data_IF_834923281693
#
_entry.id   IF_834923281693
#
_cell.length_a   1.000
_cell.length_b   1.000
_cell.length_c   1.000
_cell.angle_alpha   90.00
_cell.angle_beta   90.00
_cell.angle_gamma   90.00
#
_symmetry.space_group_name_H-M   'P 1'
#
loop_
_entity.id
_entity.type
_entity.pdbx_description
1 polymer ?
#
# COMPACT_ATOMS: atom_id res chain seq x y z
N UNK A 1 -22.99 -32.27 -2.78
CA UNK A 1 -22.38 -30.92 -2.27
C UNK A 1 -21.81 -31.27 -1.43
N UNK A 2 -20.12 -31.97 -1.39
CA UNK A 2 -19.54 -32.46 -0.23
C UNK A 2 -18.81 -30.93 0.46
N UNK A 3 -19.27 -30.93 2.13
CA UNK A 3 -18.56 -29.77 2.76
C UNK A 3 -17.34 -30.11 3.05
N UNK A 4 -16.60 -29.23 2.58
CA UNK A 4 -15.08 -29.33 2.79
C UNK A 4 -14.94 -28.91 4.51
N UNK A 5 -14.43 -28.94 5.02
CA UNK A 5 -13.84 -29.09 6.00
C UNK A 5 -12.96 -27.42 6.82
N UNK A 6 -13.50 -26.60 5.94
CA UNK A 6 -12.72 -25.01 5.36
C UNK A 6 -13.82 -24.87 4.86
N UNK A 7 -14.01 -23.04 5.53
CA UNK A 7 -14.83 -22.24 4.54
C UNK A 7 -13.46 -21.58 3.67
N UNK A 8 -14.31 -21.67 2.15
CA UNK A 8 -13.61 -21.30 1.13
C UNK A 8 -13.97 -19.74 0.96
N UNK A 9 -13.05 -18.61 0.43
CA UNK A 9 -13.13 -17.42 0.29
C UNK A 9 -14.04 -17.18 -0.79
N UNK A 10 -15.26 -15.90 -0.36
CA UNK A 10 -16.13 -15.68 -1.17
C UNK A 10 -15.61 -15.81 -3.06
N UNK A 11 -16.59 -16.04 -3.79
CA UNK A 11 -16.14 -16.54 -5.58
C UNK A 11 -15.79 -15.50 -5.73
N UNK A 12 -15.70 -14.20 -5.24
CA UNK A 12 -15.65 -12.72 -6.06
C UNK A 12 -14.96 -11.77 -4.32
N UNK A 13 -13.74 -12.07 -4.57
CA UNK A 13 -13.17 -10.85 -3.46
C UNK A 13 -12.84 -9.92 -4.07
N UNK A 14 -13.04 -8.93 -2.74
CA UNK A 14 -12.40 -7.33 -3.51
C UNK A 14 -10.90 -7.64 -3.17
N UNK A 15 -10.09 -7.12 -4.64
CA UNK A 15 -8.56 -7.79 -4.39
C UNK A 15 -7.81 -6.44 -3.79
N UNK A 16 -6.77 -6.60 -3.38
CA UNK A 16 -5.93 -5.72 -2.95
C UNK A 16 -4.83 -6.05 -2.95
N UNK A 17 -4.12 -5.01 -3.81
CA UNK A 17 -2.73 -4.93 -3.68
C UNK A 17 -1.85 -4.51 -2.41
N UNK A 18 -0.85 -4.73 -2.10
CA UNK A 18 -0.20 -4.19 -1.39
C UNK A 18 1.82 -4.25 -1.84
N UNK A 19 1.97 -2.93 -2.22
CA UNK A 19 3.67 -2.81 -2.23
C UNK A 19 4.35 -2.40 -0.66
N UNK A 20 4.83 -3.35 0.13
CA UNK A 20 5.63 -3.18 1.34
C UNK A 20 7.02 -2.86 1.27
N UNK A 21 7.71 -2.24 1.90
CA UNK A 21 8.58 -2.09 2.11
C UNK A 21 9.80 -3.32 2.53
N UNK A 22 10.78 -3.80 1.64
CA UNK A 22 11.30 -4.84 1.95
C UNK A 22 12.04 -5.10 2.68
N UNK A 23 12.55 -4.00 4.41
CA UNK A 23 12.41 -3.93 5.33
C UNK A 23 11.44 -4.09 6.58
N UNK A 24 9.77 -3.92 5.47
CA UNK A 24 8.63 -3.93 6.65
C UNK A 24 8.34 -5.64 7.50
N UNK A 25 8.08 -5.96 8.52
CA UNK A 25 7.85 -6.82 9.25
C UNK A 25 6.69 -7.55 9.70
N UNK A 26 5.67 -6.09 9.81
CA UNK A 26 4.73 -6.08 10.23
C UNK A 26 3.30 -6.02 9.85
N UNK A 27 3.48 -5.12 8.79
CA UNK A 27 2.40 -4.38 8.33
C UNK A 27 1.56 -5.44 6.96
N UNK A 28 2.22 -7.02 6.99
CA UNK A 28 1.67 -7.92 6.12
C UNK A 28 0.39 -8.59 6.93
N UNK A 29 1.16 -8.53 8.45
CA UNK A 29 -0.11 -9.61 9.34
C UNK A 29 -1.00 -8.61 10.05
N UNK A 30 -0.90 -7.09 10.01
CA UNK A 30 -1.90 -5.83 10.69
C UNK A 30 -2.92 -5.97 9.59
N UNK A 31 -2.51 -6.12 8.46
CA UNK A 31 -3.86 -5.84 6.94
C UNK A 31 -4.72 -6.87 6.98
N UNK A 32 -4.05 -8.62 7.29
CA UNK A 32 -4.69 -9.30 7.44
C UNK A 32 -5.51 -9.86 8.75
N UNK A 33 -4.95 -9.16 10.35
CA UNK A 33 -6.07 -8.83 10.90
C UNK A 33 -7.18 -8.15 11.36
N UNK A 34 -6.99 -6.95 10.11
CA UNK A 34 -8.06 -5.45 9.88
C UNK A 34 -8.65 -5.77 8.66
N UNK A 35 -8.38 -6.90 7.98
CA UNK A 35 -8.93 -6.91 6.56
C UNK A 35 -10.59 -8.18 6.72
N UNK A 36 -11.88 -7.63 6.17
CA UNK A 36 -12.87 -8.47 6.48
C UNK A 36 -12.36 -9.84 5.38
N UNK A 37 -12.95 -11.25 5.75
CA UNK A 37 -12.71 -12.68 4.80
C UNK A 37 -13.01 -11.85 3.31
N UNK A 38 -13.81 -10.67 3.36
CA UNK A 38 -14.51 -10.67 1.40
C UNK A 38 -13.42 -10.02 0.75
N UNK A 39 -11.90 -9.72 1.51
CA UNK A 39 -11.24 -8.94 0.97
C UNK A 39 -9.96 -10.57 0.40
N UNK A 40 -9.33 -9.81 -0.75
CA UNK A 40 -7.72 -10.72 -0.78
C UNK A 40 -6.97 -10.06 -0.88
N UNK A 41 -5.61 -10.06 -0.40
CA UNK A 41 -4.74 -9.36 -0.27
C UNK A 41 -2.95 -9.63 -1.44
N UNK A 42 -2.63 -9.40 -1.46
CA UNK A 42 -1.64 -9.92 -2.65
C UNK A 42 -0.60 -8.70 -2.55
N UNK A 43 0.42 -9.24 -1.95
CA UNK A 43 1.89 -8.77 -1.00
C UNK A 43 3.15 -8.85 -2.25
N UNK A 44 3.54 -7.40 -2.75
CA UNK A 44 4.67 -7.41 -3.60
C UNK A 44 5.81 -6.34 -2.57
N UNK A 45 7.63 -6.69 -3.08
CA UNK A 45 8.22 -6.10 -1.98
C UNK A 45 8.80 -4.85 -2.97
N UNK A 46 9.27 -3.61 -2.48
CA UNK A 46 10.34 -2.20 -3.00
C UNK A 46 11.58 -2.95 -2.13
N UNK A 47 12.38 -2.57 -2.80
CA UNK A 47 13.82 -2.11 -2.06
C UNK A 47 13.58 -0.86 -1.23
N UNK A 48 14.23 -0.74 -0.33
CA UNK A 48 14.34 0.35 1.33
C UNK A 48 15.74 0.44 1.35
N UNK A 49 15.91 1.26 1.05
CA UNK A 49 17.58 1.67 1.23
C UNK A 49 17.57 1.41 3.32
N UNK A 50 18.83 0.91 4.19
CA UNK A 50 19.21 1.82 4.92
C UNK A 50 18.72 2.47 5.90
N UNK A 51 19.36 3.46 5.10
CA UNK A 51 19.12 4.59 5.33
C UNK A 51 17.85 5.79 4.50
N UNK A 52 17.51 6.77 5.34
CA UNK A 52 15.92 7.21 4.81
C UNK A 52 16.50 8.61 4.63
N UNK A 53 16.96 9.00 3.24
CA UNK A 53 17.29 10.28 2.58
C UNK A 53 16.25 10.42 1.57
N UNK A 54 16.12 11.74 1.05
CA UNK A 54 15.88 12.42 -0.08
C UNK A 54 15.94 11.34 -1.83
N UNK A 55 17.39 11.27 -1.36
CA UNK A 55 18.10 10.16 -2.69
C UNK A 55 17.02 8.79 -2.91
N UNK A 56 17.80 8.22 -1.54
CA UNK A 56 17.04 6.48 -1.70
C UNK A 56 15.67 6.77 -1.98
N UNK A 57 14.79 7.36 -1.46
CA UNK A 57 13.42 7.69 -1.32
C UNK A 57 13.24 7.76 -2.76
N UNK A 58 13.98 8.67 -3.58
CA UNK A 58 13.91 8.75 -5.36
C UNK A 58 13.89 7.66 -6.00
N UNK A 59 15.08 6.65 -5.33
CA UNK A 59 15.69 5.25 -6.10
C UNK A 59 14.57 4.57 -6.13
N UNK A 60 13.59 4.31 -5.06
CA UNK A 60 12.33 3.75 -4.41
C UNK A 60 11.38 3.81 -5.45
N UNK A 61 11.14 5.22 -6.25
CA UNK A 61 10.18 5.54 -6.95
C UNK A 61 10.41 4.61 -8.67
N UNK A 62 11.79 4.59 -8.76
CA UNK A 62 11.87 3.90 -10.02
C UNK A 62 12.14 2.46 -10.05
N UNK A 63 11.71 1.59 -8.94
CA UNK A 63 11.02 0.40 -8.18
C UNK A 63 9.56 0.54 -8.70
N UNK A 64 9.11 0.80 -8.09
CA UNK A 64 7.50 1.05 -8.04
C UNK A 64 6.78 0.62 -9.18
N UNK A 65 7.14 0.32 -10.68
CA UNK A 65 6.41 -0.21 -11.60
C UNK A 65 6.68 -1.34 -11.79
N UNK A 66 8.02 -1.81 -11.30
CA UNK A 66 8.73 -2.85 -11.05
C UNK A 66 7.94 -4.39 -10.09
N UNK A 67 7.63 -3.21 -8.92
CA UNK A 67 7.33 -4.16 -8.10
C UNK A 67 5.87 -4.09 -8.16
N UNK A 68 5.11 -3.10 -8.61
CA UNK A 68 3.90 -3.42 -8.97
C UNK A 68 3.32 -4.47 -10.43
N UNK A 69 4.27 -4.95 -10.48
CA UNK A 69 4.12 -5.80 -11.68
C UNK A 69 4.61 -7.66 -11.49
N UNK A 70 5.25 -7.58 -10.01
CA UNK A 70 4.58 -8.41 -9.53
C UNK A 70 3.57 -8.86 -9.19
N UNK A 71 2.17 -8.23 -8.82
CA UNK A 71 1.19 -8.40 -8.84
C UNK A 71 0.53 -8.66 -10.71
N UNK A 72 0.57 -10.19 -10.69
CA UNK A 72 -0.46 -10.43 -11.71
C UNK A 72 -1.66 -9.43 -12.21
N UNK A 73 -0.94 -8.82 -13.64
CA UNK A 73 -2.05 -7.62 -14.36
C UNK A 73 -3.66 -8.32 -14.49
N UNK A 74 -3.48 -10.05 -15.05
CA UNK A 74 -4.81 -10.78 -14.94
C UNK A 74 -5.98 -10.98 -13.68
N UNK A 75 -5.13 -10.15 -12.31
CA UNK A 75 -5.89 -10.67 -11.39
C UNK A 75 -7.14 -9.55 -11.55
N UNK A 76 -6.51 -8.12 -12.08
CA UNK A 76 -7.65 -7.24 -12.08
C UNK A 76 -7.77 -6.95 -10.48
N UNK A 77 -6.97 -6.23 -9.80
CA UNK A 77 -6.39 -5.90 -8.57
C UNK A 77 -7.04 -4.42 -8.26
N UNK A 78 -8.52 -4.56 -7.45
CA UNK A 78 -9.43 -2.74 -7.19
C UNK A 78 -8.48 -2.15 -6.73
N UNK A 79 -7.54 -2.36 -5.72
CA UNK A 79 -6.98 -1.27 -5.02
C UNK A 79 -5.27 -1.76 -4.88
N UNK A 80 -4.73 -1.04 -5.23
CA UNK A 80 -3.04 -1.11 -4.92
C UNK A 80 -2.40 -0.04 -3.78
N UNK A 81 -2.22 -0.55 -2.36
CA UNK A 81 -1.38 0.47 -1.85
C UNK A 81 -0.17 0.82 -1.59
N UNK A 82 0.75 2.20 -1.87
CA UNK A 82 1.85 2.16 -1.51
C UNK A 82 2.14 2.17 0.19
N UNK A 83 2.91 0.93 0.85
CA UNK A 83 3.08 1.24 2.10
C UNK A 83 4.15 1.94 2.48
N UNK A 84 4.56 2.98 2.21
CA UNK A 84 5.56 4.16 2.95
C UNK A 84 4.87 5.31 2.89
N UNK A 85 5.07 5.68 4.21
CA UNK A 85 4.73 7.41 4.36
C UNK A 85 5.56 8.18 3.84
N UNK A 86 7.04 8.23 4.24
CA UNK A 86 7.91 8.84 4.14
C UNK A 86 8.03 9.11 2.38
N UNK A 87 8.14 7.77 1.86
CA UNK A 87 8.15 7.74 0.33
C UNK A 87 6.82 7.95 -0.40
N UNK A 88 5.88 7.86 0.33
CA UNK A 88 5.06 8.38 -0.69
C UNK A 88 4.83 10.09 -0.61
N UNK A 89 5.14 10.86 0.70
CA UNK A 89 4.80 11.85 0.75
C UNK A 89 6.20 12.98 -0.17
N UNK A 90 7.26 12.19 -0.02
CA UNK A 90 8.71 12.63 -0.63
C UNK A 90 8.59 12.49 -2.89
N UNK A 91 7.60 11.22 -3.25
CA UNK A 91 7.27 11.29 -3.79
C UNK A 91 6.45 11.85 -4.81
N UNK A 92 5.08 11.81 -3.98
CA UNK A 92 4.29 12.41 -4.23
C UNK A 92 3.50 11.37 -4.39
N UNK A 93 2.29 11.38 -3.72
CA UNK A 93 0.56 10.29 -4.12
C UNK A 93 0.31 10.15 -5.51
N UNK A 94 0.51 11.48 -6.47
CA UNK A 94 0.28 11.28 -7.95
C UNK A 94 1.00 10.47 -8.83
N UNK A 95 2.23 10.78 -8.25
CA UNK A 95 3.52 10.29 -9.11
C UNK A 95 3.57 8.60 -8.76
N UNK A 96 2.90 8.21 -7.35
CA UNK A 96 3.49 7.01 -6.55
C UNK A 96 2.03 6.60 -8.50
N UNK A 97 0.82 7.00 -7.61
CA UNK A 97 -0.39 6.56 -8.79
C UNK A 97 0.15 6.50 -10.66
N UNK A 98 0.80 7.18 -10.87
CA UNK A 98 1.32 7.26 -12.15
C UNK A 98 2.24 6.18 -12.24
N UNK A 99 3.27 5.88 -11.57
CA UNK A 99 4.12 4.39 -11.78
C UNK A 99 3.45 3.16 -11.69
N UNK A 100 2.38 3.25 -10.53
CA UNK A 100 1.50 1.99 -10.48
C UNK A 100 0.76 1.81 -11.66
N UNK A 101 -0.12 2.78 -12.33
CA UNK A 101 -0.96 2.91 -12.80
C UNK A 101 -0.54 2.35 -14.61
N UNK A 102 0.74 2.58 -14.96
CA UNK A 102 1.84 2.24 -16.08
C UNK A 102 1.69 0.96 -16.23
N UNK A 103 1.25 -0.19 -15.34
CA UNK A 103 0.80 -1.65 -15.16
C UNK A 103 -0.34 -2.10 -14.91
N UNK A 104 -0.92 -1.61 -13.77
CA UNK A 104 -2.04 -1.41 -13.38
C UNK A 104 -3.06 -0.32 -13.73
N UNK A 105 -3.61 -0.20 -14.89
CA UNK A 105 -4.42 0.86 -15.43
C UNK A 105 -5.50 1.18 -14.88
N UNK A 106 -6.05 0.58 -14.52
CA UNK A 106 -7.58 0.38 -13.66
C UNK A 106 -7.81 0.63 -12.29
N UNK A 107 -6.53 0.03 -11.89
CA UNK A 107 -6.55 0.20 -9.92
C UNK A 107 -6.53 1.32 -9.87
N UNK A 108 -7.58 1.53 -8.50
CA UNK A 108 -6.71 2.72 -7.59
C UNK A 108 -5.68 2.59 -6.73
N UNK A 109 -5.52 3.78 -6.42
CA UNK A 109 -3.95 3.29 -5.88
C UNK A 109 -4.18 4.76 -4.47
N UNK A 110 -3.74 3.76 -2.96
CA UNK A 110 -3.87 4.41 -2.21
C UNK A 110 -2.53 4.35 -1.45
N UNK A 111 -2.26 5.44 -0.67
CA UNK A 111 -1.06 5.76 0.35
C UNK A 111 -1.26 5.80 1.31
N UNK A 112 -0.45 5.41 2.17
CA UNK A 112 -0.78 6.20 3.72
C UNK A 112 -0.43 8.08 4.32
N UNK A 113 -0.69 8.41 3.73
CA UNK A 113 -0.50 10.18 3.40
C UNK A 113 -2.09 10.30 2.76
N UNK A 114 -2.77 9.88 1.66
CA UNK A 114 -3.83 10.17 1.52
C UNK A 114 -5.01 9.27 2.25
N UNK A 115 -4.48 7.96 2.48
CA UNK A 115 -5.36 7.15 3.76
C UNK A 115 -5.97 7.87 4.35
N UNK A 116 -4.62 8.57 5.35
CA UNK A 116 -4.95 9.94 6.47
C UNK A 116 -5.51 10.74 6.43
N UNK A 117 -5.25 11.59 5.18
CA UNK A 117 -6.39 12.71 5.10
C UNK A 117 -7.52 12.40 4.66
N UNK A 118 -8.01 11.23 3.98
CA UNK A 118 -9.35 11.16 3.68
C UNK A 118 -10.12 10.51 5.09
N UNK A 119 -9.39 9.91 6.41
CA UNK A 119 -10.21 9.10 6.74
C UNK A 119 -10.08 10.65 7.90
N UNK A 120 -9.52 11.51 8.31
CA UNK A 120 -8.88 12.61 9.10
C UNK A 120 -10.47 13.49 8.56
N UNK A 121 -10.61 13.74 7.28
CA UNK A 121 -11.62 14.45 6.82
C UNK A 121 -13.04 13.77 6.93
N UNK A 122 -13.25 12.15 6.81
CA UNK A 122 -14.56 11.83 7.28
C UNK A 122 -15.09 12.07 8.67
N UNK A 123 -13.45 11.76 9.68
CA UNK A 123 -13.92 12.28 11.00
C UNK A 123 -14.31 13.38 11.20
N UNK A 124 -14.22 14.58 10.37
CA UNK A 124 -14.66 15.95 10.89
C UNK A 124 -13.61 16.35 12.07
N UNK A 125 -11.93 15.68 11.66
CA UNK A 125 -10.89 16.10 12.64
C UNK A 125 -10.18 17.45 12.06
N UNK A 126 -10.23 18.18 13.62
CA UNK A 126 -9.62 19.72 12.97
C UNK A 126 -8.44 20.05 14.14
N UNK A 127 -8.28 18.88 14.89
CA UNK A 127 -7.15 19.16 15.92
C UNK A 127 -6.37 18.46 15.86
N UNK A 128 -5.25 17.44 15.28
CA UNK A 128 -4.66 16.43 14.84
C UNK A 128 -2.82 16.56 15.82
N UNK A 129 -3.29 15.36 16.76
CA UNK A 129 -2.06 15.36 17.63
C UNK A 129 -0.92 13.94 16.73
N UNK A 130 0.04 14.46 16.06
CA UNK A 130 0.95 13.54 15.88
C UNK A 130 2.11 12.69 16.22
N UNK A 131 2.82 11.30 16.70
CA UNK A 131 3.19 11.05 16.83
C UNK A 131 3.92 9.99 15.85
N UNK A 132 5.09 10.17 15.78
CA UNK A 132 5.99 9.88 14.44
C UNK A 132 7.57 9.19 15.06
N UNK A 133 8.22 8.02 15.12
CA UNK A 133 9.07 7.27 15.37
C UNK A 133 10.41 8.62 14.50
N UNK A 134 10.26 9.33 13.86
CA UNK A 134 10.96 9.68 12.74
C UNK A 134 11.62 11.30 13.41
N UNK A 135 12.64 11.94 13.13
CA UNK A 135 13.03 13.33 13.20
C UNK A 135 12.10 14.20 12.57
N UNK A 136 11.88 15.66 12.64
CA UNK A 136 10.95 16.49 11.93
C UNK A 136 11.35 16.95 10.70
N UNK A 137 12.48 16.88 10.06
CA UNK A 137 12.99 16.93 8.80
C UNK A 137 12.25 15.80 7.80
N UNK A 138 11.99 14.57 8.20
CA UNK A 138 11.36 13.81 7.69
C UNK A 138 9.92 13.15 8.22
N UNK A 139 9.29 13.70 8.90
CA UNK A 139 7.79 13.77 9.35
C UNK A 139 6.93 14.46 8.58
#
# INVERSE_FOLDING_TARGET
MTAFPFDTNPNDPTKLGLIVLSSDETIEDEFRAMLPKSCSLFQTRIHSAPEVTPDTLMEMKAGLAASAAMIPPSFNVDVIGYACTSGATMIGPSNVATEVQKVHPNSQVCTPITAVMRALNELGARKIGMVTPYIPDVS
#
